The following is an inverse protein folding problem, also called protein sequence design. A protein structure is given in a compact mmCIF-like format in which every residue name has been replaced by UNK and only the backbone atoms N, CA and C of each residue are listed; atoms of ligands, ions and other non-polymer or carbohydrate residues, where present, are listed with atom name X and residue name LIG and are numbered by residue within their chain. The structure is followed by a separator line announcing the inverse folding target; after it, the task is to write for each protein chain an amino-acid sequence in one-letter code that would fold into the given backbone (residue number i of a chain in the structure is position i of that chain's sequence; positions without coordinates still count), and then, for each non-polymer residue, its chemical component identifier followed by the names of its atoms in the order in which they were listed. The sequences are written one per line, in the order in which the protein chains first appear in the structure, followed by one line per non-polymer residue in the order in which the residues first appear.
data_IF_142040250006
#
_entry.id   IF_142040250006
#
_cell.length_a   1.000
_cell.length_b   1.000
_cell.length_c   1.000
_cell.angle_alpha   90.00
_cell.angle_beta   90.00
_cell.angle_gamma   90.00
#
_symmetry.space_group_name_H-M   'P 1'
#
loop_
_entity.id
_entity.type
_entity.pdbx_description
1 polymer ?
#
# COMPACT_ATOMS: atom_id res chain seq x y z
N UNK A 1 -16.07 -1.37 -9.61
CA UNK A 1 -15.33 -1.51 -11.18
C UNK A 1 -14.14 -2.51 -10.88
N UNK A 2 -14.16 -3.58 -11.69
CA UNK A 2 -13.04 -4.32 -11.90
C UNK A 2 -11.83 -3.78 -12.69
N UNK A 3 -10.37 -4.00 -12.02
CA UNK A 3 -9.21 -3.46 -12.48
C UNK A 3 -7.84 -4.43 -12.03
N UNK A 4 -7.12 -4.91 -13.14
CA UNK A 4 -6.52 -6.07 -13.33
C UNK A 4 -5.18 -5.18 -13.72
N UNK A 5 -4.10 -6.10 -13.05
CA UNK A 5 -2.36 -5.65 -13.29
C UNK A 5 -2.17 -7.21 -13.67
N UNK A 6 -1.51 -6.89 -14.88
CA UNK A 6 -1.12 -7.86 -15.71
C UNK A 6 0.67 -7.80 -16.38
N UNK A 7 1.51 -8.97 -16.54
CA UNK A 7 2.59 -8.53 -16.72
C UNK A 7 3.54 -8.02 -15.36
N UNK A 8 3.17 -8.75 -14.04
CA UNK A 8 3.92 -8.35 -13.06
C UNK A 8 4.84 -9.78 -12.68
N UNK A 9 5.88 -9.07 -11.57
CA UNK A 9 6.37 -10.51 -10.86
C UNK A 9 5.54 -9.28 -9.83
N UNK A 10 5.24 -10.48 -8.80
CA UNK A 10 4.31 -10.27 -7.58
C UNK A 10 5.10 -11.26 -6.77
N UNK A 11 5.00 -10.59 -5.42
CA UNK A 11 5.49 -10.94 -4.06
C UNK A 11 4.15 -11.74 -3.61
N UNK A 12 4.17 -12.29 -2.91
CA UNK A 12 3.35 -13.44 -1.99
C UNK A 12 3.59 -14.05 -1.55
N UNK A 13 3.32 -14.46 -0.23
CA UNK A 13 3.47 -15.07 1.04
C UNK A 13 4.28 -16.48 0.78
N UNK A 14 3.67 -16.95 -0.65
CA UNK A 14 4.36 -18.46 -0.93
C UNK A 14 5.69 -18.06 -1.94
N UNK A 15 5.80 -16.95 -2.20
CA UNK A 15 7.00 -16.32 -2.87
C UNK A 15 6.61 -15.70 -4.24
N UNK A 16 7.70 -15.48 -5.10
CA UNK A 16 7.22 -14.56 -6.39
C UNK A 16 6.56 -15.37 -7.07
N UNK A 17 5.69 -14.76 -8.01
CA UNK A 17 5.44 -14.93 -9.40
C UNK A 17 5.87 -14.55 -10.51
N UNK A 18 6.30 -14.72 -11.53
CA UNK A 18 7.20 -14.02 -12.32
C UNK A 18 6.53 -13.47 -13.55
N UNK A 19 5.24 -14.18 -13.32
CA UNK A 19 4.68 -13.45 -15.22
C UNK A 19 3.03 -13.67 -14.22
N UNK A 20 2.54 -12.59 -13.24
CA UNK A 20 1.37 -12.50 -12.56
C UNK A 20 0.42 -11.53 -13.13
N UNK A 21 -1.02 -11.70 -12.36
CA UNK A 21 -2.03 -10.86 -12.83
C UNK A 21 -2.50 -10.77 -11.30
N UNK A 22 -3.13 -9.39 -10.81
CA UNK A 22 -3.62 -8.91 -9.29
C UNK A 22 -4.96 -8.91 -10.01
N UNK A 23 -6.37 -9.25 -10.03
CA UNK A 23 -7.53 -8.66 -9.90
C UNK A 23 -7.83 -8.19 -8.76
N UNK A 24 -8.65 -7.00 -9.08
CA UNK A 24 -9.35 -6.30 -8.37
C UNK A 24 -10.63 -5.64 -8.01
N UNK A 25 -11.31 -5.79 -6.97
CA UNK A 25 -12.88 -5.09 -7.36
C UNK A 25 -12.69 -3.99 -6.61
N UNK A 26 -13.13 -2.52 -7.06
CA UNK A 26 -13.29 -1.37 -5.56
C UNK A 26 -11.68 -1.51 -5.41
N UNK A 27 -12.04 -1.63 -3.79
CA UNK A 27 -11.03 -1.54 -2.87
C UNK A 27 -10.43 -3.18 -2.38
N UNK A 28 -10.89 -4.06 -2.72
CA UNK A 28 -10.71 -5.33 -2.39
C UNK A 28 -9.60 -6.15 -3.74
N UNK A 29 -8.52 -7.06 -3.23
CA UNK A 29 -7.90 -8.17 -4.06
C UNK A 29 -9.24 -9.03 -4.25
N UNK A 30 -9.54 -9.53 -5.36
CA UNK A 30 -10.54 -11.03 -5.52
C UNK A 30 -9.58 -12.20 -6.10
N UNK A 31 -8.20 -11.62 -6.66
CA UNK A 31 -7.57 -13.29 -6.86
C UNK A 31 -6.54 -12.25 -7.45
N UNK A 32 -5.09 -13.07 -7.18
CA UNK A 32 -3.53 -13.31 -7.60
C UNK A 32 -3.19 -14.33 -8.06
N UNK A 33 -2.76 -14.24 -9.35
CA UNK A 33 -2.83 -15.75 -10.32
C UNK A 33 -1.24 -15.91 -10.85
N UNK A 34 -0.62 -16.49 -11.20
CA UNK A 34 0.44 -16.91 -12.42
C UNK A 34 -0.28 -17.50 -13.77
N UNK A 35 -1.28 -16.34 -13.80
CA UNK A 35 -1.98 -16.12 -15.24
C UNK A 35 -2.26 -15.06 -15.83
N UNK A 36 -1.92 -14.66 -16.80
CA UNK A 36 -1.86 -13.48 -17.67
C UNK A 36 -3.08 -13.12 -18.80
N UNK A 37 -4.07 -14.12 -18.60
CA UNK A 37 -5.65 -13.83 -19.10
C UNK A 37 -5.93 -12.72 -18.69
N UNK A 38 -6.67 -11.66 -19.66
CA UNK A 38 -7.31 -10.45 -19.45
C UNK A 38 -8.47 -10.88 -19.32
N UNK A 39 -9.48 -10.66 -17.95
CA UNK A 39 -11.03 -10.45 -17.49
C UNK A 39 -11.79 -9.64 -18.31
N UNK A 40 -12.63 -9.80 -18.63
CA UNK A 40 -13.73 -9.10 -19.83
C UNK A 40 -13.99 -7.96 -19.11
N UNK A 41 -13.97 -6.64 -18.95
CA UNK A 41 -14.69 -5.74 -18.52
C UNK A 41 -13.57 -5.03 -17.14
N UNK A 42 -12.82 -5.17 -17.52
CA UNK A 42 -11.57 -5.19 -16.26
C UNK A 42 -11.21 -3.68 -17.02
N UNK A 43 -10.52 -2.60 -16.42
CA UNK A 43 -9.57 -2.08 -16.80
C UNK A 43 -7.79 -2.67 -16.14
N UNK A 44 -7.40 -2.72 -17.74
CA UNK A 44 -5.77 -3.28 -17.40
C UNK A 44 -4.77 -2.24 -17.11
N UNK A 45 -4.14 -2.71 -15.77
CA UNK A 45 -3.06 -1.84 -16.14
C UNK A 45 -1.53 -2.92 -16.34
N UNK A 46 -1.02 -2.73 -17.53
CA UNK A 46 -0.09 -2.93 -17.44
C UNK A 46 1.44 -2.91 -16.89
N UNK A 47 1.92 -3.95 -15.79
CA UNK A 47 3.17 -3.92 -15.20
C UNK A 47 4.45 -4.04 -15.76
N UNK A 48 4.16 -3.90 -17.29
CA UNK A 48 5.58 -4.14 -18.09
C UNK A 48 7.07 -4.93 -17.39
N UNK A 49 6.49 -5.81 -16.37
CA UNK A 49 7.35 -6.91 -15.87
C UNK A 49 7.93 -6.17 -14.66
N UNK A 50 7.37 -4.67 -14.04
CA UNK A 50 7.91 -4.49 -13.43
C UNK A 50 7.04 -5.10 -11.87
N UNK A 51 7.59 -4.46 -10.69
CA UNK A 51 7.08 -5.63 -9.21
C UNK A 51 6.20 -5.11 -8.85
N UNK A 52 5.29 -6.15 -8.20
CA UNK A 52 4.17 -5.59 -7.63
C UNK A 52 3.99 -6.50 -6.18
N UNK A 53 4.21 -5.58 -5.09
CA UNK A 53 4.38 -5.94 -3.63
C UNK A 53 3.11 -5.57 -2.98
N UNK A 54 2.80 -6.11 -2.07
CA UNK A 54 1.78 -5.23 -0.89
C UNK A 54 2.11 -3.94 -0.75
N UNK A 55 1.51 -2.95 -0.27
CA UNK A 55 1.96 -1.96 0.06
C UNK A 55 2.40 -1.79 1.73
N UNK A 56 3.27 -1.16 2.11
CA UNK A 56 3.99 -1.17 3.19
C UNK A 56 3.27 -1.02 4.50
N UNK A 57 3.40 -1.83 5.59
CA UNK A 57 3.04 -1.77 7.09
C UNK A 57 4.18 -0.83 7.86
N UNK A 58 3.68 -0.01 8.57
CA UNK A 58 4.49 1.22 9.39
C UNK A 58 4.20 0.59 10.59
N UNK A 59 5.18 -0.49 11.45
CA UNK A 59 4.27 -0.68 12.97
C UNK A 59 5.17 0.51 13.98
N UNK A 60 5.84 1.74 13.56
CA UNK A 60 6.03 2.48 14.55
C UNK A 60 6.80 3.96 13.62
N UNK A 61 5.73 5.06 14.19
CA UNK A 61 6.07 6.41 13.26
C UNK A 61 5.22 7.14 14.21
N UNK A 62 6.09 8.29 14.52
CA UNK A 62 5.96 9.55 14.79
C UNK A 62 5.02 10.69 14.03
N UNK A 63 5.30 10.55 12.93
CA UNK A 63 4.99 11.60 11.77
C UNK A 63 6.02 11.13 10.70
N UNK A 64 5.57 12.12 9.28
CA UNK A 64 6.31 12.32 8.10
C UNK A 64 6.62 13.67 7.42
N UNK A 65 6.80 13.79 6.48
CA UNK A 65 7.35 15.56 5.41
C UNK A 65 6.82 16.48 6.25
N UNK A 66 7.52 16.51 7.69
CA UNK A 66 7.51 17.58 8.59
C UNK A 66 6.18 17.73 9.38
N UNK A 67 5.53 16.77 9.60
CA UNK A 67 4.15 16.83 10.61
C UNK A 67 4.74 15.78 11.44
N UNK A 68 4.39 16.26 12.61
CA UNK A 68 3.95 15.06 14.00
C UNK A 68 3.25 15.07 14.45
N UNK A 69 2.96 13.60 14.65
CA UNK A 69 1.46 13.25 15.77
C UNK A 69 1.20 14.01 16.70
N UNK A 70 2.73 14.54 17.32
CA UNK A 70 2.52 14.71 18.73
C UNK A 70 1.92 16.20 18.58
N UNK A 71 2.37 17.02 17.74
CA UNK A 71 1.34 18.26 17.31
C UNK A 71 -0.56 18.08 17.47
N UNK A 72 -0.82 17.06 17.31
CA UNK A 72 -2.44 16.85 17.56
C UNK A 72 -3.04 18.00 16.33
N UNK A 73 -2.82 18.21 15.56
CA UNK A 73 -3.69 18.99 14.31
C UNK A 73 -3.81 18.17 13.45
N UNK A 74 -5.04 18.72 13.20
CA UNK A 74 -5.51 17.67 11.39
C UNK A 74 -4.45 17.93 10.54
N UNK A 75 -3.86 19.42 10.46
CA UNK A 75 -2.83 19.31 9.54
C UNK A 75 -1.52 18.36 9.41
N UNK A 76 -0.80 18.41 10.47
CA UNK A 76 0.17 17.69 10.56
C UNK A 76 -0.04 15.93 10.61
N UNK A 77 -1.28 15.27 10.95
CA UNK A 77 -1.82 14.02 10.75
C UNK A 77 -1.78 13.96 8.82
N UNK A 78 -2.11 14.93 8.43
CA UNK A 78 -2.59 14.93 6.85
C UNK A 78 -1.36 14.85 6.51
N UNK A 79 -0.19 15.78 6.71
CA UNK A 79 1.36 15.87 6.21
C UNK A 79 1.72 14.91 6.24
N UNK A 80 1.76 13.94 7.91
CA UNK A 80 2.45 12.66 7.70
C UNK A 80 1.57 11.68 7.01
N UNK A 81 0.12 11.62 6.63
CA UNK A 81 -0.16 10.34 6.65
C UNK A 81 0.02 10.74 4.87
N UNK A 82 0.11 11.42 4.32
CA UNK A 82 0.24 11.86 2.80
C UNK A 82 2.02 11.86 2.51
N UNK A 83 2.97 12.06 3.00
CA UNK A 83 4.25 11.28 2.66
C UNK A 83 4.01 10.46 3.09
N UNK A 84 3.66 9.36 4.32
CA UNK A 84 3.66 7.83 4.15
C UNK A 84 3.35 7.34 2.87
N UNK A 85 1.61 7.59 2.56
CA UNK A 85 1.30 6.92 1.29
C UNK A 85 2.00 7.07 0.05
N UNK A 86 2.56 8.24 0.16
CA UNK A 86 3.39 8.62 -0.87
C UNK A 86 4.84 7.78 -1.41
N UNK A 87 4.93 7.16 -0.63
CA UNK A 87 5.84 6.40 -0.77
C UNK A 87 5.53 4.58 -0.47
N UNK A 88 3.99 4.48 -0.60
CA UNK A 88 3.56 3.12 -0.42
C UNK A 88 3.23 2.65 0.84
N UNK A 89 3.38 3.43 1.48
CA UNK A 89 2.43 2.82 2.88
C UNK A 89 0.98 2.26 3.08
N UNK A 90 0.68 1.75 3.32
CA UNK A 90 -0.77 1.46 3.12
C UNK A 90 -1.53 1.00 4.66
N UNK A 91 -0.69 1.03 5.63
CA UNK A 91 -0.79 0.45 7.09
C UNK A 91 -0.28 1.23 7.98
N UNK A 92 -0.55 2.11 8.96
CA UNK A 92 0.73 2.46 9.73
C UNK A 92 -0.02 2.46 11.75
N UNK A 93 0.76 2.23 11.91
CA UNK A 93 0.37 1.94 13.70
C UNK A 93 1.10 3.66 14.10
N UNK A 94 0.21 4.72 14.58
CA UNK A 94 0.61 6.20 15.14
C UNK A 94 1.36 5.75 16.41
N UNK A 95 2.32 6.16 16.29
CA UNK A 95 2.85 6.38 17.80
C UNK A 95 2.82 8.35 18.50
N UNK A 96 2.30 7.86 19.13
CA UNK A 96 2.17 9.22 20.13
C UNK A 96 2.67 9.05 21.10
N UNK A 97 3.69 9.50 21.91
CA UNK A 97 3.96 9.87 23.31
C UNK A 97 3.64 10.89 24.36
N UNK A 98 3.13 10.37 25.33
CA UNK A 98 2.90 11.43 26.01
C UNK A 98 3.96 12.70 26.83
N UNK A 99 4.17 13.44 26.89
CA UNK A 99 5.36 14.14 27.64
C UNK A 99 5.24 14.32 28.78
N UNK A 100 4.42 14.13 29.49
CA UNK A 100 4.05 14.16 31.04
C UNK A 100 4.30 12.81 31.78
N UNK A 101 4.40 11.70 31.35
CA UNK A 101 3.93 10.41 31.33
C UNK A 101 5.86 10.01 31.59
N UNK A 102 6.37 9.79 33.13
CA UNK A 102 6.92 9.02 33.32
C UNK A 102 6.95 7.45 32.91
N UNK A 103 8.27 6.74 31.66
CA UNK A 103 8.19 5.36 31.54
C UNK A 103 8.97 4.72 32.61
#
# INVERSE_FOLDING_TARGET
MLTQIINAKILTPQGWLKDGSVLMRDNKILEVTNCDLAVIGAELIDAKGMYVVPGGVEIHCHGGGGGDFMEGTEEAFRTAINAHMKHGTTLSLIHISEPTRPY
#
